data_IF_557531509047
#
_entry.id   IF_557531509047
#
_cell.length_a   1.000
_cell.length_b   1.000
_cell.length_c   1.000
_cell.angle_alpha   90.00
_cell.angle_beta   90.00
_cell.angle_gamma   90.00
#
_symmetry.space_group_name_H-M   'P 1'
#
loop_
_entity.id
_entity.type
_entity.pdbx_description
1 polymer ?
#
# COMPACT_ATOMS: atom_id res chain seq x y z
N UNK A 1 -38.68 13.56 44.31
CA UNK A 1 -38.01 14.62 44.42
C UNK A 1 -36.51 14.70 44.68
N UNK A 2 -35.72 15.70 44.16
CA UNK A 2 -33.81 15.52 44.06
C UNK A 2 -33.55 14.52 43.96
N UNK A 3 -32.63 14.51 42.29
CA UNK A 3 -31.64 15.01 41.70
C UNK A 3 -30.79 15.50 42.40
N UNK A 4 -29.60 15.77 41.87
CA UNK A 4 -28.32 15.75 41.43
C UNK A 4 -27.64 14.70 42.69
N UNK A 5 -26.36 13.81 42.34
CA UNK A 5 -25.17 13.80 42.12
C UNK A 5 -24.45 14.09 40.79
N UNK A 6 -24.14 15.19 40.89
CA UNK A 6 -23.46 16.07 39.72
C UNK A 6 -22.12 15.67 40.06
N UNK A 7 -20.97 15.59 38.76
CA UNK A 7 -19.99 15.65 38.32
C UNK A 7 -18.64 15.90 39.22
N UNK A 8 -18.42 14.94 40.20
CA UNK A 8 -17.36 15.01 41.03
C UNK A 8 -16.25 14.90 39.98
N UNK A 9 -15.99 15.82 38.93
CA UNK A 9 -14.84 16.05 38.44
C UNK A 9 -13.63 16.60 39.51
N UNK A 10 -13.17 15.85 40.34
CA UNK A 10 -12.29 15.91 41.38
C UNK A 10 -10.94 15.57 40.06
N UNK A 11 -10.46 16.64 40.59
CA UNK A 11 -8.58 16.53 40.49
C UNK A 11 -7.77 14.83 41.05
N UNK A 12 -8.39 13.64 40.98
CA UNK A 12 -7.66 12.81 41.26
C UNK A 12 -6.28 12.85 40.99
N UNK A 13 -5.22 13.34 41.47
CA UNK A 13 -4.13 12.88 41.89
C UNK A 13 -3.91 11.75 40.40
N UNK A 14 -2.96 11.95 40.06
CA UNK A 14 -2.46 10.71 38.68
C UNK A 14 -2.14 10.00 39.30
N UNK A 15 -2.74 8.37 38.65
CA UNK A 15 -2.09 6.95 39.87
C UNK A 15 -0.69 6.57 40.17
N UNK A 16 -0.22 6.42 41.17
CA UNK A 16 1.19 6.46 41.63
C UNK A 16 1.97 5.24 41.11
N UNK A 17 2.86 5.03 40.75
CA UNK A 17 3.84 3.65 40.45
C UNK A 17 3.31 2.73 41.58
N UNK A 18 3.79 3.11 43.37
CA UNK A 18 3.39 2.56 44.51
C UNK A 18 1.65 1.92 43.92
N UNK A 19 0.57 2.66 43.69
CA UNK A 19 -0.55 2.18 43.74
C UNK A 19 -0.87 0.81 42.75
N UNK A 20 0.10 0.72 41.43
CA UNK A 20 0.70 -0.23 40.46
C UNK A 20 1.00 -1.20 40.84
N UNK A 21 1.77 -0.72 41.70
CA UNK A 21 2.56 -2.38 42.67
C UNK A 21 2.03 -2.79 43.50
N UNK A 22 0.55 -2.29 44.67
CA UNK A 22 -0.28 -2.55 45.25
C UNK A 22 -0.94 -3.82 44.62
N UNK A 23 -1.66 -2.53 43.97
CA UNK A 23 -2.80 -2.83 42.80
C UNK A 23 -2.11 -4.96 42.77
N UNK A 24 -0.77 -5.19 41.98
CA UNK A 24 -0.49 -5.94 40.89
C UNK A 24 -0.28 -6.84 41.94
N UNK A 25 0.01 -7.01 43.46
CA UNK A 25 0.22 -7.61 44.27
C UNK A 25 -0.75 -8.46 45.24
N UNK A 26 -2.22 -7.17 44.99
CA UNK A 26 -3.06 -7.79 45.58
C UNK A 26 -3.73 -8.64 44.16
N UNK A 27 -3.55 -8.65 43.38
CA UNK A 27 -4.26 -9.32 42.16
C UNK A 27 -5.15 -8.38 41.66
N UNK A 28 -5.59 -7.22 41.65
CA UNK A 28 -6.45 -6.60 41.47
C UNK A 28 -6.35 -5.90 39.81
N UNK A 29 -5.95 -6.92 38.93
CA UNK A 29 -6.07 -6.85 37.18
C UNK A 29 -7.25 -5.58 36.86
N UNK A 30 -8.32 -5.47 37.58
CA UNK A 30 -9.38 -4.84 36.80
C UNK A 30 -8.83 -3.82 37.12
N UNK A 31 -8.89 -3.54 38.24
CA UNK A 31 -8.89 -2.07 38.62
C UNK A 31 -7.44 -1.58 38.64
N UNK A 32 -6.04 -1.96 38.61
CA UNK A 32 -4.89 -1.68 37.75
C UNK A 32 -5.34 -1.50 36.44
N UNK A 33 -6.08 -2.23 35.75
CA UNK A 33 -6.39 -2.02 34.32
C UNK A 33 -7.07 -0.40 33.64
N UNK A 34 -8.43 -0.41 34.80
CA UNK A 34 -9.08 0.76 34.80
C UNK A 34 -8.13 1.96 35.40
N UNK A 35 -7.50 2.10 36.29
CA UNK A 35 -6.53 3.31 36.76
C UNK A 35 -5.56 3.55 35.80
N UNK A 36 -5.00 2.95 34.88
CA UNK A 36 -3.85 3.27 33.80
C UNK A 36 -4.83 3.29 32.22
N UNK A 37 -5.82 3.20 32.05
CA UNK A 37 -6.29 2.61 31.04
C UNK A 37 -6.48 3.94 29.85
N UNK A 38 -6.64 5.05 30.53
CA UNK A 38 -6.68 6.48 30.22
C UNK A 38 -5.62 7.52 30.44
N UNK A 39 -4.36 7.17 31.51
CA UNK A 39 -3.33 7.40 31.39
C UNK A 39 -2.62 7.63 30.27
N UNK A 40 -1.43 9.28 30.24
CA UNK A 40 -0.46 9.34 29.29
C UNK A 40 0.87 9.12 30.24
N UNK A 41 1.93 7.86 29.20
CA UNK A 41 2.74 7.81 30.05
C UNK A 41 3.78 8.93 29.83
N UNK A 42 3.68 9.79 29.04
CA UNK A 42 4.35 11.09 29.45
C UNK A 42 4.32 12.09 30.73
N UNK A 43 3.34 11.49 31.27
CA UNK A 43 3.17 12.33 32.87
C UNK A 43 4.45 11.61 33.94
N UNK A 44 5.28 10.54 33.56
CA UNK A 44 6.05 9.95 34.30
C UNK A 44 7.28 9.91 34.07
N UNK A 45 8.12 10.07 34.97
CA UNK A 45 9.55 9.88 34.64
C UNK A 45 10.19 8.50 34.35
N UNK A 46 10.75 8.35 33.77
CA UNK A 46 11.34 6.93 32.96
C UNK A 46 11.37 5.51 33.90
N UNK A 47 12.30 5.62 35.55
CA UNK A 47 11.58 5.13 36.54
C UNK A 47 10.60 4.63 37.29
N UNK A 48 9.98 5.65 37.18
CA UNK A 48 8.18 5.47 37.21
C UNK A 48 7.08 4.64 36.30
N UNK A 49 7.40 4.93 35.19
CA UNK A 49 7.01 4.40 33.73
C UNK A 49 7.37 2.50 34.02
N UNK A 50 8.97 2.50 34.20
CA UNK A 50 9.28 0.81 34.38
C UNK A 50 8.65 0.02 35.51
N UNK A 51 8.11 1.07 36.52
CA UNK A 51 7.22 0.20 37.64
C UNK A 51 6.18 -0.03 37.19
N UNK A 52 5.51 1.25 36.37
CA UNK A 52 4.12 1.06 36.11
C UNK A 52 4.11 -0.44 35.14
N UNK A 53 4.76 -0.82 33.99
CA UNK A 53 4.82 -1.24 32.86
C UNK A 53 4.73 -3.03 33.45
N UNK A 54 6.01 -2.79 34.65
CA UNK A 54 6.36 -4.16 35.10
C UNK A 54 5.02 -4.55 36.32
N UNK A 55 4.22 -3.75 36.45
CA UNK A 55 3.13 -3.87 37.35
C UNK A 55 2.21 -4.43 36.07
N UNK A 56 1.73 -4.00 35.24
CA UNK A 56 0.26 -3.82 34.24
C UNK A 56 0.90 -5.35 33.22
N UNK A 57 2.45 -5.44 33.16
CA UNK A 57 2.95 -7.23 32.78
C UNK A 57 2.87 -8.24 32.98
N UNK A 58 2.79 -7.90 35.07
CA UNK A 58 2.06 -9.15 35.78
C UNK A 58 1.06 -9.77 35.31
N UNK A 59 0.21 -8.79 35.18
CA UNK A 59 -1.65 -8.57 34.88
C UNK A 59 -1.32 -9.67 33.66
N UNK A 60 -1.23 -9.12 32.92
CA UNK A 60 -0.67 -9.51 31.62
C UNK A 60 -0.58 -11.22 31.27
N UNK A 61 0.97 -11.13 31.94
CA UNK A 61 1.22 -13.00 31.91
C UNK A 61 0.19 -14.10 33.11
N UNK A 62 -0.12 -13.12 34.16
CA UNK A 62 -1.11 -14.26 34.90
C UNK A 62 -2.39 -14.27 34.58
N UNK A 63 -2.61 -13.57 33.44
CA UNK A 63 -4.40 -13.77 32.75
C UNK A 63 -4.14 -14.12 31.60
N UNK A 64 -2.96 -14.09 30.51
CA UNK A 64 -3.27 -14.80 29.41
C UNK A 64 -3.72 -16.03 29.09
N UNK A 65 -3.79 -16.95 30.22
CA UNK A 65 -4.51 -18.13 29.76
C UNK A 65 -6.51 -18.66 30.28
N UNK A 66 -6.22 -17.33 30.98
CA UNK A 66 -7.57 -17.46 32.09
C UNK A 66 -9.00 -16.47 31.17
N UNK A 67 -7.78 -15.20 30.61
CA UNK A 67 -8.69 -14.27 30.22
C UNK A 67 -7.99 -12.97 29.65
N UNK A 68 -7.92 -13.69 28.18
CA UNK A 68 -7.12 -13.24 27.07
C UNK A 68 -7.46 -11.64 26.79
N UNK A 69 -8.55 -11.27 26.78
CA UNK A 69 -9.04 -9.87 26.44
C UNK A 69 -8.25 -9.18 27.92
N UNK A 70 -8.60 -8.84 28.90
CA UNK A 70 -7.91 -8.17 29.92
C UNK A 70 -6.33 -7.89 30.12
N UNK A 71 -5.89 -9.55 29.50
CA UNK A 71 -4.47 -9.81 29.45
C UNK A 71 -3.74 -8.85 28.10
N UNK A 72 -4.80 -8.96 27.03
CA UNK A 72 -4.54 -8.40 25.85
C UNK A 72 -4.54 -6.64 26.11
N UNK A 73 -5.57 -5.96 26.99
CA UNK A 73 -5.38 -4.82 27.64
C UNK A 73 -4.59 -4.12 28.31
N UNK A 74 -3.98 -4.89 29.51
CA UNK A 74 -2.49 -4.73 30.06
C UNK A 74 -1.41 -5.21 29.59
N UNK A 75 -1.47 -6.13 28.48
CA UNK A 75 -0.20 -6.03 27.67
C UNK A 75 -0.04 -4.83 26.99
N UNK A 76 -1.46 -4.29 26.22
CA UNK A 76 -1.15 -2.70 25.33
C UNK A 76 -0.75 -1.46 26.34
N UNK A 77 -1.14 -1.55 27.18
CA UNK A 77 -0.80 -0.49 28.58
C UNK A 77 0.39 -0.66 28.84
N UNK A 78 1.27 -2.09 29.41
CA UNK A 78 2.35 -2.31 29.69
C UNK A 78 3.41 -1.64 28.89
N UNK A 79 2.95 -2.34 27.31
CA UNK A 79 4.43 -1.53 26.28
C UNK A 79 3.86 0.16 26.10
N UNK A 80 3.39 0.35 25.82
CA UNK A 80 2.74 2.01 26.03
C UNK A 80 3.88 2.42 27.11
N UNK A 81 3.66 1.73 28.19
CA UNK A 81 4.73 2.65 29.28
C UNK A 81 5.83 2.74 29.19
N UNK A 82 6.29 1.18 28.96
CA UNK A 82 8.21 0.69 28.61
C UNK A 82 7.61 -0.48 27.87
N UNK A 83 9.00 -0.45 26.79
CA UNK A 83 8.82 -1.00 25.69
C UNK A 83 10.22 -2.49 26.08
N UNK A 84 9.82 -3.39 26.75
CA UNK A 84 10.41 -4.80 27.31
C UNK A 84 10.34 -5.78 26.56
N UNK A 85 11.10 -6.81 26.31
CA UNK A 85 10.95 -8.07 25.73
C UNK A 85 9.83 -8.73 26.45
N UNK A 86 9.69 -9.02 27.52
CA UNK A 86 8.48 -9.73 27.85
C UNK A 86 7.04 -9.31 27.50
N UNK A 87 7.36 -7.67 27.96
CA UNK A 87 5.69 -6.99 27.52
C UNK A 87 5.80 -7.27 26.04
N UNK A 88 6.84 -6.68 24.74
CA UNK A 88 5.77 -7.32 23.46
C UNK A 88 5.50 -9.18 23.33
N UNK A 89 6.30 -9.87 24.35
CA UNK A 89 6.12 -11.37 24.20
C UNK A 89 4.40 -11.84 24.81
N UNK A 90 4.26 -10.60 25.56
CA UNK A 90 3.33 -10.59 26.08
C UNK A 90 1.47 -10.26 25.22
N UNK A 91 2.15 -9.18 25.20
CA UNK A 91 1.07 -8.28 23.89
C UNK A 91 0.80 -9.45 22.73
N UNK A 92 2.07 -9.67 21.99
CA UNK A 92 1.79 -10.75 21.01
C UNK A 92 0.93 -11.82 21.02
N UNK A 93 1.24 -12.43 22.66
CA UNK A 93 0.78 -14.11 22.58
C UNK A 93 -0.43 -13.75 22.65
N UNK A 94 -0.92 -12.46 23.89
CA UNK A 94 -2.31 -12.56 23.65
C UNK A 94 -3.33 -11.54 22.57
N UNK A 95 -2.56 -10.77 21.65
CA UNK A 95 -3.24 -10.53 20.40
C UNK A 95 -3.54 -11.41 19.70
N UNK A 96 -2.88 -12.40 19.45
CA UNK A 96 -3.14 -13.56 18.90
C UNK A 96 -4.19 -14.83 19.51
N UNK A 97 -4.14 -14.67 20.64
CA UNK A 97 -5.13 -15.88 21.59
C UNK A 97 -6.61 -14.62 21.58
N UNK A 98 -6.72 -13.58 20.94
CA UNK A 98 -7.93 -12.50 20.95
C UNK A 98 -7.82 -12.38 19.02
N UNK A 99 -7.42 -12.50 18.43
CA UNK A 99 -7.68 -12.64 17.01
C UNK A 99 -7.37 -11.34 16.24
N UNK A 100 -6.35 -10.77 17.31
CA UNK A 100 -5.89 -9.42 16.95
C UNK A 100 -4.53 -9.49 16.04
N UNK A 101 -4.46 -10.04 14.78
CA UNK A 101 -3.41 -10.74 14.09
C UNK A 101 -2.12 -9.40 14.01
N UNK A 102 -3.01 -7.61 13.27
CA UNK A 102 -2.24 -6.98 13.34
C UNK A 102 -1.43 -6.34 14.65
N UNK A 103 -1.81 -6.30 15.80
CA UNK A 103 -0.96 -6.26 17.04
C UNK A 103 -0.28 -6.97 17.12
N UNK A 104 -0.30 -8.53 17.03
CA UNK A 104 0.61 -9.62 17.63
C UNK A 104 1.40 -9.27 16.23
N UNK A 105 1.13 -9.02 14.58
CA UNK A 105 2.82 -8.52 14.14
C UNK A 105 3.42 -7.24 14.41
N UNK A 106 2.52 -6.36 14.59
CA UNK A 106 3.36 -5.46 15.35
C UNK A 106 4.11 -5.49 16.32
N UNK A 107 3.45 -5.79 17.28
CA UNK A 107 4.84 -6.25 18.87
C UNK A 107 5.74 -7.35 18.57
N UNK A 108 5.68 -7.93 17.28
CA UNK A 108 6.76 -9.01 17.11
C UNK A 108 7.92 -8.30 16.13
N UNK A 109 7.13 -7.42 14.79
CA UNK A 109 8.05 -6.98 14.57
C UNK A 109 9.14 -5.83 15.27
N UNK A 110 8.46 -4.97 16.47
CA UNK A 110 9.16 -4.12 17.10
C UNK A 110 9.61 -5.22 18.15
N UNK A 111 9.75 -6.02 18.56
CA UNK A 111 10.04 -6.70 19.22
C UNK A 111 11.52 -7.33 18.40
N UNK A 112 11.91 -7.82 17.45
CA UNK A 112 12.73 -8.21 16.92
C UNK A 112 13.69 -6.93 16.44
N UNK A 113 13.16 -5.68 16.09
CA UNK A 113 14.07 -4.70 16.12
C UNK A 113 14.72 -3.85 17.06
N UNK A 114 14.30 -3.93 18.45
CA UNK A 114 14.47 -3.39 19.63
C UNK A 114 15.23 -4.58 20.66
N UNK A 115 14.69 -5.90 20.61
CA UNK A 115 15.02 -6.74 20.89
C UNK A 115 16.14 -8.09 20.02
N UNK A 116 16.95 -7.92 19.46
CA UNK A 116 17.63 -8.81 18.04
C UNK A 116 17.98 -10.19 18.65
N UNK A 117 18.62 -9.84 20.01
CA UNK A 117 19.47 -11.15 20.85
C UNK A 117 18.13 -12.01 21.05
N UNK A 118 16.90 -11.65 20.82
CA UNK A 118 15.81 -12.60 21.42
C UNK A 118 14.75 -13.23 20.57
N UNK A 119 15.38 -14.68 20.12
CA UNK A 119 15.15 -15.19 18.95
C UNK A 119 13.57 -15.82 19.13
N UNK A 120 13.11 -15.65 20.07
CA UNK A 120 11.34 -15.60 19.94
C UNK A 120 10.41 -14.96 18.99
N UNK A 121 11.43 -13.87 18.94
CA UNK A 121 10.50 -12.79 18.12
C UNK A 121 10.31 -12.97 16.06
N UNK A 122 11.12 -13.63 16.16
CA UNK A 122 12.09 -14.19 14.88
C UNK A 122 11.36 -15.54 14.43
N UNK A 123 11.26 -16.17 15.17
CA UNK A 123 10.35 -17.39 15.46
C UNK A 123 9.12 -17.36 15.46
N UNK A 124 8.23 -16.46 16.21
CA UNK A 124 6.93 -16.65 16.00
C UNK A 124 6.37 -15.57 14.97
N UNK A 125 7.24 -14.20 14.50
CA UNK A 125 6.70 -13.71 13.35
C UNK A 125 6.70 -14.43 12.00
N UNK A 126 7.80 -15.20 11.92
CA UNK A 126 8.24 -16.41 10.88
C UNK A 126 6.71 -17.68 11.01
N UNK A 127 6.29 -18.05 11.83
CA UNK A 127 5.45 -18.53 12.18
C UNK A 127 3.93 -17.99 11.51
N UNK A 128 3.72 -16.85 11.99
CA UNK A 128 2.18 -16.14 11.51
C UNK A 128 2.33 -15.68 9.84
N UNK A 129 3.57 -15.25 9.80
CA UNK A 129 4.05 -14.95 7.94
C UNK A 129 3.59 -16.31 7.24
N UNK A 130 4.04 -17.47 7.84
CA UNK A 130 3.48 -18.42 7.24
C UNK A 130 2.61 -19.13 6.80
N UNK A 131 1.84 -18.64 8.31
CA UNK A 131 0.03 -19.10 8.08
C UNK A 131 -0.81 -17.93 7.45
N UNK A 132 -0.15 -16.69 7.46
CA UNK A 132 -0.54 -15.59 6.10
C UNK A 132 -0.60 -15.96 4.77
N UNK A 133 0.52 -16.80 4.40
CA UNK A 133 1.06 -17.33 3.03
C UNK A 133 1.96 -16.61 2.50
N UNK A 134 2.19 -15.49 3.65
CA UNK A 134 3.77 -14.68 3.47
C UNK A 134 4.93 -15.82 3.58
N UNK A 135 5.08 -16.76 2.41
CA UNK A 135 6.65 -17.34 2.78
C UNK A 135 8.12 -16.63 2.71
N UNK A 136 8.24 -15.62 2.03
CA UNK A 136 9.04 -14.26 1.88
C UNK A 136 9.62 -13.78 2.95
N UNK A 137 8.51 -13.05 3.66
CA UNK A 137 8.40 -12.54 4.75
C UNK A 137 8.46 -13.23 5.92
N UNK A 138 8.07 -14.41 5.87
CA UNK A 138 8.77 -15.93 6.94
C UNK A 138 10.18 -16.05 6.85
N UNK A 139 10.49 -15.61 5.34
CA UNK A 139 12.00 -16.17 5.41
C UNK A 139 13.18 -15.02 6.22
N UNK A 140 12.81 -13.53 5.90
CA UNK A 140 12.97 -12.22 6.42
C UNK A 140 13.07 -12.76 8.16
N UNK A 141 11.97 -12.90 8.15
CA UNK A 141 11.46 -12.88 9.90
C UNK A 141 12.67 -14.29 11.02
N UNK A 142 12.51 -15.29 10.52
CA UNK A 142 13.71 -16.49 10.19
C UNK A 142 14.38 -16.31 10.85
N UNK A 143 15.25 -15.67 9.14
CA UNK A 143 16.37 -15.21 8.77
C UNK A 143 17.63 -14.34 10.30
N UNK A 144 16.47 -13.79 11.09
CA UNK A 144 17.15 -12.98 11.82
C UNK A 144 16.85 -13.68 13.38
N UNK A 145 17.08 -15.07 13.37
CA UNK A 145 16.70 -15.45 14.41
C UNK A 145 18.22 -16.03 14.95
N UNK A 146 18.82 -15.73 15.98
CA UNK A 146 20.41 -15.61 16.13
C UNK A 146 20.62 -17.48 16.23
N UNK A 147 21.46 -17.99 16.05
CA UNK A 147 21.72 -19.17 15.09
C UNK A 147 22.07 -20.18 16.72
N UNK A 148 22.33 -19.36 17.48
CA UNK A 148 23.10 -19.76 18.96
C UNK A 148 21.13 -19.77 19.84
N UNK A 149 20.44 -19.41 19.54
CA UNK A 149 19.25 -19.40 20.33
C UNK A 149 18.93 -20.84 20.31
N UNK A 150 18.08 -21.12 21.81
CA UNK A 150 16.67 -22.34 21.63
C UNK A 150 16.14 -22.37 20.40
N UNK A 151 15.92 -21.37 19.68
CA UNK A 151 14.80 -21.12 18.67
C UNK A 151 15.61 -21.85 17.64
N UNK A 152 16.63 -21.39 16.88
CA UNK A 152 17.38 -21.88 15.80
C UNK A 152 17.16 -23.25 15.44
N UNK A 153 17.08 -23.86 15.96
CA UNK A 153 16.58 -25.51 14.92
C UNK A 153 15.02 -25.13 14.37
N UNK A 154 13.56 -24.82 15.32
CA UNK A 154 12.62 -24.46 14.87
C UNK A 154 12.61 -24.01 13.52
N UNK A 155 13.50 -22.62 13.92
CA UNK A 155 13.65 -21.49 12.37
C UNK A 155 13.97 -21.85 11.25
N UNK A 156 15.10 -22.89 11.58
CA UNK A 156 15.73 -23.61 10.39
C UNK A 156 14.79 -24.35 9.64
N UNK A 157 13.96 -25.22 10.69
CA UNK A 157 13.04 -26.23 9.59
C UNK A 157 12.22 -25.54 9.19
N UNK A 158 11.57 -24.10 9.74
CA UNK A 158 10.44 -23.39 9.28
C UNK A 158 11.00 -22.42 7.30
N UNK A 159 11.98 -22.03 7.86
CA UNK A 159 12.98 -21.67 6.65
C UNK A 159 12.68 -22.63 5.68
N UNK A 160 13.47 -23.69 5.58
CA UNK A 160 13.38 -24.46 4.74
C UNK A 160 11.54 -25.12 4.17
N UNK A 161 10.69 -25.22 4.82
CA UNK A 161 9.19 -25.16 4.43
C UNK A 161 8.60 -23.74 3.88
N UNK A 162 9.31 -22.84 4.36
CA UNK A 162 9.13 -21.36 3.40
C UNK A 162 9.72 -21.27 2.26
N UNK A 163 11.19 -21.96 2.11
CA UNK A 163 11.81 -22.03 0.52
C UNK A 163 11.12 -22.71 -0.05
N UNK A 164 10.77 -23.99 -0.12
CA UNK A 164 9.55 -24.90 -0.50
C UNK A 164 8.21 -24.22 -1.08
N UNK A 165 7.68 -23.51 -0.28
CA UNK A 165 6.85 -22.84 -0.38
C UNK A 165 6.63 -21.54 -1.57
N UNK A 166 7.71 -20.63 -1.53
CA UNK A 166 8.35 -19.66 -1.93
C UNK A 166 8.54 -19.98 -3.61
N UNK A 167 9.54 -21.30 -3.87
CA UNK A 167 9.94 -22.11 -4.95
C UNK A 167 8.79 -22.24 -5.89
N UNK A 168 7.52 -22.99 -4.87
CA UNK A 168 6.34 -23.09 -5.92
C UNK A 168 5.68 -22.06 -5.97
N UNK A 169 5.58 -20.99 -5.24
CA UNK A 169 4.89 -19.84 -5.51
C UNK A 169 5.45 -19.06 -6.83
N UNK A 170 6.56 -18.89 -6.84
CA UNK A 170 7.91 -18.34 -7.68
C UNK A 170 7.20 -19.38 -8.91
N UNK A 171 7.03 -20.57 -9.34
CA UNK A 171 6.72 -21.36 -10.25
C UNK A 171 5.61 -20.88 -10.69
N UNK A 172 4.43 -21.12 -10.11
CA UNK A 172 3.29 -21.10 -10.14
C UNK A 172 2.95 -19.59 -11.06
N UNK A 173 4.13 -18.31 -9.99
CA UNK A 173 4.21 -17.08 -10.85
C UNK A 173 4.54 -16.51 -12.20
N UNK A 174 5.86 -17.67 -12.42
CA UNK A 174 6.36 -17.68 -13.62
C UNK A 174 5.75 -18.07 -14.74
N UNK A 175 4.36 -19.15 -14.15
CA UNK A 175 3.69 -19.94 -14.93
C UNK A 175 2.33 -19.17 -15.44
N UNK A 176 2.49 -18.31 -14.73
CA UNK A 176 1.41 -17.14 -14.78
C UNK A 176 1.49 -16.21 -15.70
N UNK A 177 2.38 -15.67 -15.49
CA UNK A 177 3.51 -14.71 -16.40
C UNK A 177 3.58 -15.07 -18.13
N UNK A 178 3.99 -16.30 -18.18
CA UNK A 178 3.92 -16.90 -19.45
C UNK A 178 2.54 -17.01 -19.98
N UNK A 179 1.54 -17.27 -19.06
CA UNK A 179 -0.07 -17.12 -19.93
C UNK A 179 -0.20 -15.91 -20.29
N UNK A 180 0.19 -15.06 -19.73
CA UNK A 180 -0.01 -13.24 -19.40
C UNK A 180 0.58 -13.38 -20.41
N UNK A 181 2.20 -13.31 -21.06
CA UNK A 181 2.29 -12.96 -22.05
C UNK A 181 1.82 -13.53 -23.43
N UNK A 182 1.47 -14.56 -23.47
CA UNK A 182 0.24 -15.12 -24.48
C UNK A 182 -0.84 -14.32 -24.54
N UNK A 183 -1.57 -13.43 -23.15
CA UNK A 183 -3.10 -13.02 -23.60
C UNK A 183 -2.75 -11.41 -24.05
N UNK A 184 -1.43 -11.24 -23.40
CA UNK A 184 -0.89 -9.22 -23.87
C UNK A 184 0.03 -9.33 -25.76
N UNK A 185 -0.59 -10.56 -25.94
CA UNK A 185 0.54 -11.01 -27.64
C UNK A 185 1.97 -10.70 -27.42
N UNK A 186 2.64 -10.51 -26.54
CA UNK A 186 4.28 -10.41 -26.48
C UNK A 186 4.86 -11.66 -26.34
N UNK A 187 5.52 -12.30 -27.65
CA UNK A 187 6.55 -13.18 -27.72
C UNK A 187 7.66 -12.85 -27.56
N UNK A 188 8.73 -13.89 -26.38
CA UNK A 188 9.65 -13.42 -26.29
C UNK A 188 10.81 -13.00 -27.36
N UNK A 189 10.57 -12.85 -28.55
CA UNK A 189 11.35 -12.48 -29.70
C UNK A 189 11.07 -11.32 -30.11
N UNK A 190 9.88 -10.30 -29.91
CA UNK A 190 9.47 -9.40 -31.08
C UNK A 190 9.71 -7.94 -29.94
N UNK A 191 11.17 -7.77 -29.87
CA UNK A 191 10.88 -5.81 -29.60
C UNK A 191 10.95 -5.37 -31.13
N UNK A 192 9.37 -5.25 -30.82
CA UNK A 192 8.64 -4.15 -31.90
C UNK A 192 7.46 -4.69 -32.68
N UNK A 193 6.47 -4.07 -32.34
CA UNK A 193 4.92 -4.86 -33.38
C UNK A 193 4.27 -5.02 -32.18
N UNK A 194 3.57 -4.57 -31.32
CA UNK A 194 1.85 -5.10 -31.02
C UNK A 194 1.59 -4.29 -32.28
N UNK A 195 0.95 -5.40 -32.60
CA UNK A 195 -0.25 -4.87 -33.84
C UNK A 195 -1.38 -4.76 -32.45
N UNK A 196 -2.24 -3.46 -32.84
CA UNK A 196 -3.45 -3.53 -32.25
C UNK A 196 -4.41 -4.97 -32.99
N UNK A 197 -4.78 -5.59 -31.78
CA UNK A 197 -6.06 -6.90 -32.47
C UNK A 197 -6.99 -6.12 -33.19
N UNK A 198 -6.90 -6.23 -34.69
CA UNK A 198 -7.90 -5.95 -35.43
C UNK A 198 -9.67 -6.47 -34.62
N UNK A 199 -10.06 -6.73 -33.81
CA UNK A 199 -11.29 -6.19 -33.66
C UNK A 199 -12.10 -5.89 -34.04
N UNK A 200 -13.17 -5.64 -34.47
CA UNK A 200 -13.82 -4.92 -35.27
C UNK A 200 -14.36 -3.46 -34.40
N UNK A 201 -13.61 -2.65 -34.72
CA UNK A 201 -13.34 -1.29 -33.87
C UNK A 201 -14.69 -0.68 -34.07
N UNK A 202 -15.58 -0.72 -32.71
CA UNK A 202 -16.79 -0.31 -32.59
C UNK A 202 -16.49 1.17 -32.25
N UNK A 203 -17.27 2.06 -33.25
CA UNK A 203 -17.19 3.04 -33.49
C UNK A 203 -18.05 4.07 -32.21
N UNK A 204 -18.97 3.51 -31.32
CA UNK A 204 -19.67 4.39 -30.50
C UNK A 204 -19.11 3.66 -29.18
N UNK A 205 -20.21 4.65 -27.90
CA UNK A 205 -19.78 3.97 -26.73
C UNK A 205 -20.92 2.41 -26.29
N UNK A 206 -21.19 2.07 -26.87
CA UNK A 206 -22.01 0.84 -26.61
C UNK A 206 -21.28 -0.16 -26.89
N UNK A 207 -20.88 -1.43 -25.78
CA UNK A 207 -20.05 -2.70 -25.90
C UNK A 207 -21.01 -3.60 -26.91
N UNK A 208 -19.85 -3.71 -27.89
CA UNK A 208 -19.91 -5.16 -28.45
C UNK A 208 -19.42 -6.66 -28.16
N UNK A 209 -19.93 -7.46 -27.83
CA UNK A 209 -20.14 -9.24 -27.48
C UNK A 209 -18.85 -9.21 -28.83
N UNK A 210 -17.50 -10.02 -28.70
CA UNK A 210 -16.70 -10.65 -29.94
C UNK A 210 -15.78 -11.72 -29.48
N UNK A 211 -15.30 -12.35 -29.94
CA UNK A 211 -14.24 -13.30 -30.50
C UNK A 211 -12.97 -12.88 -31.03
N UNK A 212 -11.81 -12.74 -29.51
CA UNK A 212 -10.68 -11.70 -30.12
C UNK A 212 -10.23 -12.99 -31.10
N UNK A 213 -8.84 -13.02 -31.33
CA UNK A 213 -7.90 -13.65 -32.28
C UNK A 213 -7.61 -14.68 -32.08
N UNK A 214 -7.20 -14.92 -30.21
CA UNK A 214 -6.51 -16.38 -30.10
C UNK A 214 -8.04 -16.96 -29.15
N UNK A 215 -9.49 -16.43 -29.33
CA UNK A 215 -9.82 -17.33 -29.15
C UNK A 215 -11.28 -17.00 -28.17
N UNK A 216 -10.96 -15.86 -27.49
CA UNK A 216 -11.35 -15.17 -26.10
C UNK A 216 -12.74 -14.93 -26.48
N UNK A 217 -13.49 -14.60 -25.39
CA UNK A 217 -14.57 -13.66 -25.54
C UNK A 217 -14.50 -12.37 -25.37
N UNK A 218 -14.21 -11.46 -25.78
CA UNK A 218 -14.09 -9.95 -25.70
C UNK A 218 -15.38 -9.09 -25.60
N UNK A 219 -15.53 -8.10 -24.77
CA UNK A 219 -16.37 -6.89 -24.70
C UNK A 219 -15.86 -5.48 -24.99
N UNK A 220 -15.99 -4.97 -26.01
CA UNK A 220 -15.67 -3.59 -26.36
C UNK A 220 -15.98 -2.74 -26.89
N UNK A 221 -15.99 -1.40 -26.49
CA UNK A 221 -16.16 -0.22 -27.11
C UNK A 221 -15.06 0.63 -27.54
N UNK A 222 -15.29 2.11 -27.94
CA UNK A 222 -14.32 2.72 -28.81
C UNK A 222 -13.22 3.07 -27.26
N UNK A 223 -13.44 2.83 -25.71
CA UNK A 223 -12.10 2.90 -25.11
C UNK A 223 -11.83 1.69 -23.93
N UNK A 224 -12.20 0.68 -24.35
CA UNK A 224 -12.18 -0.24 -23.08
C UNK A 224 -12.42 -1.48 -24.46
N UNK A 225 -11.30 -2.86 -24.07
CA UNK A 225 -11.52 -3.84 -24.69
C UNK A 225 -11.48 -4.84 -23.10
N UNK A 226 -12.79 -5.24 -22.91
CA UNK A 226 -12.47 -5.99 -21.64
C UNK A 226 -12.45 -7.43 -22.07
N UNK A 227 -11.30 -8.20 -21.20
CA UNK A 227 -10.77 -9.65 -21.45
C UNK A 227 -11.16 -10.53 -20.55
N UNK A 228 -11.14 -11.43 -20.30
CA UNK A 228 -11.03 -12.67 -19.11
C UNK A 228 -10.20 -13.38 -19.18
N UNK A 229 -9.24 -13.56 -17.88
CA UNK A 229 -7.59 -14.65 -17.93
C UNK A 229 -8.17 -16.01 -18.24
N UNK A 230 -9.73 -16.41 -17.59
CA UNK A 230 -10.35 -17.57 -17.82
C UNK A 230 -11.66 -17.79 -18.23
N UNK A 231 -12.11 -18.18 -19.28
CA UNK A 231 -12.82 -18.87 -19.93
C UNK A 231 -14.36 -19.53 -18.96
N UNK A 232 -13.57 -20.34 -17.86
CA UNK A 232 -14.45 -21.27 -17.28
C UNK A 232 -15.20 -20.90 -16.17
N UNK A 233 -15.54 -20.01 -16.06
CA UNK A 233 -16.51 -19.03 -14.64
C UNK A 233 -18.23 -19.50 -15.31
N UNK A 234 -18.94 -19.30 -14.45
CA UNK A 234 -20.69 -19.45 -14.33
C UNK A 234 -20.65 -17.53 -14.95
N UNK A 235 -21.59 -17.72 -16.06
CA UNK A 235 -22.03 -16.32 -16.89
C UNK A 235 -22.80 -15.25 -16.30
N UNK A 236 -23.91 -15.49 -15.67
CA UNK A 236 -24.64 -14.17 -14.62
C UNK A 236 -24.09 -13.31 -14.02
N UNK A 237 -23.43 -14.42 -12.75
CA UNK A 237 -22.44 -13.12 -11.86
C UNK A 237 -21.42 -11.84 -12.92
N UNK A 238 -20.66 -12.81 -13.29
CA UNK A 238 -20.03 -11.86 -14.84
C UNK A 238 -20.55 -10.75 -15.19
N UNK A 239 -21.77 -10.49 -15.81
CA UNK A 239 -22.42 -9.04 -16.14
C UNK A 239 -22.06 -7.94 -16.06
N UNK A 240 -23.15 -8.65 -14.59
CA UNK A 240 -22.88 -7.25 -13.30
C UNK A 240 -21.91 -6.60 -12.73
N UNK A 241 -20.76 -7.89 -12.38
CA UNK A 241 -19.66 -6.79 -12.11
C UNK A 241 -18.87 -6.37 -13.16
N UNK A 242 -18.67 -6.77 -13.94
CA UNK A 242 -18.23 -6.25 -15.51
C UNK A 242 -18.62 -4.53 -16.02
N UNK A 243 -19.96 -5.01 -15.81
CA UNK A 243 -20.59 -3.75 -15.95
C UNK A 243 -20.30 -2.81 -15.11
N UNK A 244 -19.97 -2.62 -13.76
CA UNK A 244 -19.73 -2.19 -12.60
C UNK A 244 -18.55 -1.38 -12.80
N UNK A 245 -17.40 -2.76 -13.15
CA UNK A 245 -16.17 -2.12 -13.48
C UNK A 245 -16.01 -1.17 -14.58
N UNK A 246 -16.55 -1.68 -15.61
CA UNK A 246 -16.37 -0.40 -16.94
C UNK A 246 -17.04 0.97 -16.58
N UNK A 247 -18.52 0.85 -15.46
CA UNK A 247 -18.84 2.46 -15.18
C UNK A 247 -17.83 2.88 -14.37
N UNK A 248 -17.00 2.58 -13.40
CA UNK A 248 -15.96 3.12 -13.13
C UNK A 248 -14.78 3.68 -13.60
N UNK A 249 -14.38 3.04 -15.01
CA UNK A 249 -13.17 3.10 -15.47
C UNK A 249 -14.16 4.41 -16.74
N UNK A 250 -15.28 4.15 -16.90
CA UNK A 250 -15.76 5.52 -17.77
C UNK A 250 -15.93 6.74 -16.89
N UNK A 251 -15.91 6.44 -15.52
CA UNK A 251 -15.93 7.54 -14.56
C UNK A 251 -14.42 8.07 -14.59
N UNK A 252 -13.44 7.42 -14.31
CA UNK A 252 -12.42 7.30 -14.65
C UNK A 252 -11.78 7.85 -15.47
N UNK A 253 -12.01 7.66 -16.80
CA UNK A 253 -11.52 8.50 -18.33
C UNK A 253 -12.63 10.21 -18.05
N UNK A 254 -13.71 10.26 -17.65
CA UNK A 254 -14.58 11.23 -17.73
C UNK A 254 -13.70 12.20 -16.80
N UNK A 255 -13.42 11.72 -15.70
CA UNK A 255 -12.77 12.59 -14.72
C UNK A 255 -11.16 13.15 -15.44
N UNK A 256 -10.18 11.97 -15.70
CA UNK A 256 -9.13 12.07 -16.29
C UNK A 256 -9.25 13.40 -17.17
N UNK A 257 -10.27 13.46 -18.09
CA UNK A 257 -10.76 14.26 -19.14
C UNK A 257 -10.72 15.58 -18.88
N UNK A 258 -11.33 15.86 -17.67
CA UNK A 258 -11.80 17.02 -16.78
C UNK A 258 -10.54 17.84 -16.12
N UNK A 259 -9.26 16.34 -15.93
CA UNK A 259 -8.25 17.91 -15.29
C UNK A 259 -7.49 17.92 -16.23
N UNK A 260 -7.59 16.69 -17.23
CA UNK A 260 -6.34 16.99 -18.40
C UNK A 260 -6.69 17.70 -19.19
N UNK A 261 -7.96 17.96 -19.73
CA UNK A 261 -8.53 18.22 -21.42
C UNK A 261 -8.30 17.28 -22.00
N UNK A 262 -7.44 16.16 -22.20
CA UNK A 262 -7.16 14.79 -23.19
C UNK A 262 -7.08 13.74 -22.58
N UNK A 263 -7.28 12.48 -23.38
CA UNK A 263 -7.54 11.20 -22.69
C UNK A 263 -6.34 10.41 -23.63
N UNK A 264 -6.68 9.29 -23.36
CA UNK A 264 -5.77 8.27 -24.18
C UNK A 264 -7.05 7.74 -25.75
N UNK A 265 -6.69 8.00 -27.26
CA UNK A 265 -7.18 7.93 -27.72
C UNK A 265 -7.27 6.15 -28.33
N UNK A 266 -6.69 5.59 -27.89
CA UNK A 266 -7.11 4.02 -28.24
C UNK A 266 -7.42 3.44 -27.29
N UNK A 267 -8.34 2.30 -27.30
CA UNK A 267 -8.90 1.77 -26.45
C UNK A 267 -7.96 1.31 -25.30
N UNK A 268 -8.39 1.33 -24.02
CA UNK A 268 -7.35 -0.08 -23.17
C UNK A 268 -7.65 -0.99 -22.88
N UNK A 269 -6.76 -1.85 -22.77
CA UNK A 269 -7.26 -3.66 -22.36
C UNK A 269 -7.40 -3.83 -21.22
N UNK A 270 -8.60 -4.29 -20.72
CA UNK A 270 -9.22 -4.08 -18.86
C UNK A 270 -9.04 -5.92 -19.24
N UNK A 271 -8.01 -6.02 -18.32
CA UNK A 271 -8.08 -7.89 -17.86
C UNK A 271 -8.48 -8.16 -16.44
N UNK A 272 -9.84 -8.66 -16.66
CA UNK A 272 -10.14 -9.73 -15.03
C UNK A 272 -9.97 -10.38 -14.36
N UNK A 273 -9.06 -10.06 -13.47
CA UNK A 273 -8.34 -11.71 -12.52
C UNK A 273 -9.86 -11.81 -11.68
N UNK A 274 -10.00 -13.53 -11.32
CA UNK A 274 -10.61 -13.40 -10.33
C UNK A 274 -9.54 -13.36 -8.70
N UNK A 275 -10.14 -13.20 -7.86
CA UNK A 275 -8.51 -12.82 -6.43
C UNK A 275 -7.54 -13.77 -6.74
N UNK A 276 -7.58 -15.21 -6.85
CA UNK A 276 -6.83 -16.12 -6.94
C UNK A 276 -6.12 -16.20 -7.89
N UNK A 277 -6.25 -15.97 -9.40
CA UNK A 277 -5.32 -15.58 -10.50
C UNK A 277 -4.44 -13.80 -10.19
N UNK A 278 -5.09 -13.32 -9.83
CA UNK A 278 -4.73 -11.98 -9.45
C UNK A 278 -3.66 -11.97 -8.22
N UNK A 279 -3.96 -12.75 -7.41
CA UNK A 279 -2.57 -13.25 -6.40
C UNK A 279 -1.98 -13.89 -6.46
N UNK A 280 -2.09 -14.94 -7.65
CA UNK A 280 -1.33 -15.79 -8.42
C UNK A 280 0.08 -15.01 -9.34
N UNK A 281 -0.51 -14.08 -9.82
CA UNK A 281 0.54 -12.93 -10.74
C UNK A 281 0.72 -11.94 -10.39
N UNK A 282 0.26 -11.27 -9.15
CA UNK A 282 0.61 -9.87 -8.65
C UNK A 282 1.50 -10.46 -7.35
N UNK A 283 1.26 -11.49 -6.74
CA UNK A 283 1.77 -11.85 -5.65
C UNK A 283 0.72 -11.26 -4.34
N UNK A 284 0.81 -11.80 -3.41
CA UNK A 284 -0.07 -12.00 -2.03
C UNK A 284 -0.57 -10.92 -1.48
N UNK A 285 0.47 -9.64 -1.37
CA UNK A 285 1.32 -8.35 -0.83
C UNK A 285 -0.17 -7.32 -1.62
N UNK A 286 -0.13 -7.24 -3.14
CA UNK A 286 -0.78 -6.66 -3.88
C UNK A 286 -2.37 -7.02 -4.05
N UNK A 287 -2.32 -8.44 -4.36
CA UNK A 287 -3.78 -8.93 -4.31
C UNK A 287 -4.71 -8.30 -3.14
N UNK A 288 -4.01 -8.30 -1.87
CA UNK A 288 -4.98 -7.43 -0.70
C UNK A 288 -5.12 -6.38 -0.35
N UNK A 289 -4.17 -4.99 -1.35
CA UNK A 289 -4.29 -4.26 -1.27
C UNK A 289 -4.38 -3.29 -2.25
N UNK A 290 -4.29 -3.65 -3.89
CA UNK A 290 -4.71 -2.85 -4.96
C UNK A 290 -6.08 -3.76 -5.81
N UNK A 291 -6.96 -2.83 -6.05
CA UNK A 291 -8.18 -2.71 -6.61
C UNK A 291 -7.96 -3.41 -7.85
N UNK A 292 -6.71 -2.16 -8.71
CA UNK A 292 -6.24 -2.39 -9.89
C UNK A 292 -4.95 -2.31 -10.17
N UNK A 293 -4.03 -2.74 -11.16
CA UNK A 293 -2.65 -2.44 -11.05
C UNK A 293 -2.74 -2.19 -12.86
N UNK A 294 -2.14 -1.00 -13.36
CA UNK A 294 -1.70 -0.95 -15.03
C UNK A 294 -0.49 -1.95 -14.85
N UNK A 295 0.04 -1.64 -15.93
CA UNK A 295 1.40 -2.99 -16.59
C UNK A 295 0.99 -3.08 -18.08
N UNK A 296 2.09 -3.42 -19.05
CA UNK A 296 2.11 -3.90 -19.80
C UNK A 296 0.76 -3.77 -21.04
N UNK A 297 0.37 -2.29 -21.52
CA UNK A 297 -0.64 -1.89 -22.00
C UNK A 297 -2.23 -1.99 -21.20
N UNK A 298 -2.16 -2.48 -19.86
CA UNK A 298 -3.39 -3.02 -19.71
C UNK A 298 -3.83 -2.87 -17.95
N UNK A 299 -5.16 -2.36 -18.09
CA UNK A 299 -5.56 -2.05 -16.57
C UNK A 299 -6.22 -3.73 -15.96
N UNK A 300 -5.19 -3.91 -15.01
CA UNK A 300 -5.91 -5.84 -14.30
C UNK A 300 -6.50 -5.23 -13.17
N UNK A 301 -7.90 -5.61 -13.10
CA UNK A 301 -8.64 -5.96 -12.27
C UNK A 301 -8.88 -6.81 -11.31
N UNK A 302 -8.50 -6.63 -9.68
CA UNK A 302 -8.79 -7.83 -8.97
C UNK A 302 -10.61 -8.07 -8.81
N UNK A 303 -11.14 -8.76 -9.20
CA UNK A 303 -12.04 -9.73 -8.87
C UNK A 303 -13.03 -9.69 -7.40
N UNK A 304 -11.89 -9.63 -6.25
CA UNK A 304 -11.96 -9.73 -4.87
C UNK A 304 -11.92 -8.17 -4.56
N UNK A 305 -11.71 -6.82 -4.97
CA UNK A 305 -12.43 -5.67 -5.06
C UNK A 305 -13.40 -5.33 -4.54
N UNK A 306 -13.81 -4.56 -3.78
CA UNK A 306 -15.47 -3.91 -3.36
C UNK A 306 -14.80 -2.76 -4.38
N UNK A 307 -15.72 -2.28 -4.99
CA UNK A 307 -16.36 -0.95 -5.91
C UNK A 307 -16.18 0.41 -4.93
N UNK A 308 -15.64 0.35 -3.57
CA UNK A 308 -15.57 1.59 -2.77
C UNK A 308 -15.07 2.86 -3.60
N UNK A 309 -15.43 3.97 -2.69
CA UNK A 309 -15.01 5.12 -3.20
C UNK A 309 -13.55 5.05 -3.34
N UNK A 310 -12.79 4.85 -2.63
CA UNK A 310 -10.80 4.47 -2.60
C UNK A 310 -10.85 3.88 -3.83
N UNK A 311 -11.53 2.58 -4.14
CA UNK A 311 -11.40 1.55 -5.33
C UNK A 311 -11.40 2.03 -6.28
N UNK A 312 -12.34 2.85 -6.58
CA UNK A 312 -12.50 3.85 -7.60
C UNK A 312 -11.58 5.00 -8.23
N UNK A 313 -10.91 5.67 -7.23
CA UNK A 313 -9.75 6.39 -7.34
C UNK A 313 -8.35 5.73 -7.12
N UNK A 314 -8.13 4.33 -7.21
CA UNK A 314 -7.73 3.93 -7.91
C UNK A 314 -7.53 3.37 -8.90
N UNK A 315 -8.54 3.09 -9.53
CA UNK A 315 -8.83 2.86 -11.03
C UNK A 315 -8.81 4.19 -11.62
N UNK A 316 -9.21 5.42 -11.31
CA UNK A 316 -8.30 6.83 -11.87
C UNK A 316 -6.64 6.80 -12.14
N UNK A 317 -6.08 6.30 -10.60
CA UNK A 317 -4.80 6.63 -10.85
C UNK A 317 -4.46 5.44 -12.12
N UNK A 318 -4.73 4.28 -11.74
CA UNK A 318 -4.41 2.64 -12.95
C UNK A 318 -4.62 3.62 -14.64
N UNK A 319 -5.85 4.36 -14.80
CA UNK A 319 -5.89 4.97 -16.10
C UNK A 319 -5.56 6.17 -16.56
N UNK A 320 -4.60 7.17 -15.53
CA UNK A 320 -3.80 8.11 -16.01
C UNK A 320 -2.27 7.53 -15.84
N UNK A 321 -1.92 6.37 -15.95
CA UNK A 321 -0.70 5.45 -16.60
C UNK A 321 -0.78 5.19 -17.94
N UNK A 322 -2.22 4.61 -18.24
CA UNK A 322 -2.53 4.17 -19.81
C UNK A 322 -2.88 5.52 -20.72
N UNK A 323 -2.79 6.55 -20.18
CA UNK A 323 -2.89 8.25 -20.89
C UNK A 323 -1.38 8.48 -21.12
N UNK A 324 -0.54 8.17 -19.80
CA UNK A 324 1.12 8.21 -19.83
C UNK A 324 1.24 7.70 -20.91
N UNK A 325 1.08 6.64 -20.99
CA UNK A 325 1.74 5.40 -22.17
C UNK A 325 1.27 5.60 -23.62
N UNK A 326 0.31 6.13 -23.64
CA UNK A 326 -0.17 6.50 -25.51
C UNK A 326 0.98 8.22 -25.19
N UNK A 327 0.62 8.78 -24.67
CA UNK A 327 1.35 10.46 -25.00
C UNK A 327 3.11 10.37 -25.33
N UNK A 328 3.89 9.25 -24.69
CA UNK A 328 4.78 9.09 -24.87
C UNK A 328 4.88 7.84 -25.94
N UNK A 329 3.61 7.11 -26.37
CA UNK A 329 3.65 6.00 -27.47
C UNK A 329 4.73 4.69 -27.21
N UNK A 330 4.69 4.50 -26.03
CA UNK A 330 5.16 3.06 -25.24
C UNK A 330 5.05 2.32 -26.43
N UNK A 331 4.02 1.50 -26.85
CA UNK A 331 3.94 0.54 -27.35
C UNK A 331 4.81 0.61 -29.11
N UNK A 332 5.18 2.20 -28.95
CA UNK A 332 5.85 2.03 -30.28
C UNK A 332 7.61 2.12 -30.01
N UNK A 333 7.67 2.10 -28.77
CA UNK A 333 9.34 2.10 -28.25
C UNK A 333 9.62 3.82 -28.11
N UNK A 334 8.72 4.64 -27.52
CA UNK A 334 9.02 5.61 -27.25
C UNK A 334 9.15 5.91 -26.01
N UNK A 335 9.98 7.02 -25.47
CA UNK A 335 11.36 7.27 -24.00
C UNK A 335 9.77 7.28 -23.05
N UNK A 336 9.97 6.84 -21.79
CA UNK A 336 9.50 6.85 -20.95
C UNK A 336 9.63 7.81 -20.38
N UNK A 337 9.18 8.43 -19.75
CA UNK A 337 9.32 10.02 -18.66
C UNK A 337 9.47 9.27 -17.20
N UNK A 338 10.44 9.81 -16.45
CA UNK A 338 10.57 9.49 -15.09
C UNK A 338 9.44 8.98 -14.07
N UNK A 339 9.71 7.79 -12.99
CA UNK A 339 9.12 7.31 -12.47
C UNK A 339 8.10 8.44 -11.66
N UNK A 340 8.82 9.28 -10.97
CA UNK A 340 8.00 10.35 -9.65
C UNK A 340 7.02 11.16 -10.87
N UNK A 341 7.53 11.06 -11.90
CA UNK A 341 6.21 12.18 -13.03
C UNK A 341 5.05 11.16 -13.20
N UNK A 342 5.53 10.07 -13.67
CA UNK A 342 3.99 9.15 -13.86
C UNK A 342 3.35 9.14 -12.79
N UNK A 343 4.08 8.57 -11.73
CA UNK A 343 3.18 8.19 -10.45
C UNK A 343 2.97 9.50 -9.57
N UNK A 344 3.42 10.47 -9.68
CA UNK A 344 2.80 11.65 -9.32
C UNK A 344 1.47 12.40 -10.25
N UNK A 345 1.68 12.25 -11.33
CA UNK A 345 0.56 12.50 -12.09
C UNK A 345 -0.84 11.73 -11.79
N UNK A 346 -0.49 10.09 -11.76
CA UNK A 346 -1.59 9.54 -11.49
C UNK A 346 -1.81 9.80 -10.15
N UNK A 347 -1.22 9.98 -9.04
CA UNK A 347 -1.57 10.22 -7.24
C UNK A 347 -2.45 11.54 -7.53
N UNK A 348 -2.18 12.87 -7.92
CA UNK A 348 -2.24 13.92 -8.27
C UNK A 348 -4.11 13.90 -8.82
N UNK A 349 -4.21 13.45 -9.89
CA UNK A 349 -5.40 13.05 -10.39
C UNK A 349 -6.37 12.06 -9.47
N UNK A 350 -5.76 11.45 -8.78
CA UNK A 350 -6.53 10.38 -7.91
C UNK A 350 -6.76 11.42 -6.52
N UNK A 351 -6.28 12.16 -6.06
CA UNK A 351 -6.37 13.57 -4.84
C UNK A 351 -7.12 13.93 -5.59
N UNK A 352 -7.52 14.37 -7.02
CA UNK A 352 -8.37 15.64 -7.57
C UNK A 352 -9.54 14.54 -7.43
N UNK A 353 -9.48 13.37 -7.13
CA UNK A 353 -11.06 12.29 -7.75
C UNK A 353 -11.66 12.31 -6.21
N UNK A 354 -11.17 12.65 -5.51
CA UNK A 354 -11.21 12.27 -4.09
C UNK A 354 -11.87 13.49 -3.58
N UNK A 355 -11.79 14.59 -4.42
CA UNK A 355 -12.23 15.97 -4.09
C UNK A 355 -10.67 16.96 -3.05
N UNK A 356 -9.72 16.69 -3.56
CA UNK A 356 -8.98 17.92 -2.94
C UNK A 356 -7.66 17.70 -4.14
N UNK A 357 -6.69 18.89 -3.97
CA UNK A 357 -5.50 18.84 -4.84
C UNK A 357 -4.21 19.03 -4.26
N UNK A 358 -4.78 18.50 -2.73
CA UNK A 358 -3.61 18.11 -2.12
C UNK A 358 -3.74 16.98 -1.20
N UNK A 359 -2.19 17.08 -0.22
CA UNK A 359 -1.84 15.49 0.44
C UNK A 359 -2.94 15.21 0.90
N UNK A 360 -3.72 13.97 1.80
CA UNK A 360 -4.06 14.19 2.61
C UNK A 360 -3.70 14.32 4.22
N UNK A 361 -4.76 15.25 4.73
CA UNK A 361 -4.28 15.68 6.04
C UNK A 361 -2.59 15.10 6.82
N UNK A 362 -2.87 14.08 6.87
CA UNK A 362 -1.81 12.90 7.61
C UNK A 362 -0.38 13.51 7.15
N UNK A 363 -0.71 12.97 5.78
CA UNK A 363 0.69 13.31 4.59
C UNK A 363 0.78 14.41 4.10
N UNK A 364 0.32 15.64 4.25
CA UNK A 364 0.88 16.90 4.53
C UNK A 364 1.63 17.16 5.73
N UNK A 365 1.12 16.98 7.06
CA UNK A 365 1.37 17.06 7.90
C UNK A 365 3.34 16.86 7.68
N UNK A 366 3.30 15.15 7.39
CA UNK A 366 4.41 14.14 7.98
C UNK A 366 5.54 15.59 6.42
N UNK A 367 4.62 15.46 5.05
CA UNK A 367 5.46 16.39 4.23
C UNK A 367 6.01 17.52 4.53
N UNK A 368 5.32 18.08 5.08
CA UNK A 368 5.84 19.46 5.96
C UNK A 368 7.08 19.50 6.83
N UNK A 369 6.84 18.36 7.58
CA UNK A 369 8.65 17.79 9.06
C UNK A 369 9.63 17.50 8.04
N UNK A 370 9.59 16.86 6.70
CA UNK A 370 10.39 16.38 6.20
C UNK A 370 11.46 17.33 5.35
N UNK A 371 9.94 18.81 4.84
CA UNK A 371 10.80 19.58 3.99
C UNK A 371 11.45 20.53 4.63
N UNK A 372 11.03 20.78 6.18
CA UNK A 372 11.78 21.51 6.90
C UNK A 372 12.97 20.94 7.19
N UNK A 373 12.80 19.50 7.60
CA UNK A 373 14.41 18.82 7.93
C UNK A 373 15.44 18.50 6.60
N UNK A 374 15.05 19.43 5.29
CA UNK A 374 15.86 18.35 3.82
C UNK A 374 15.36 17.25 3.80
N UNK A 375 14.68 16.47 4.30
CA UNK A 375 14.03 14.98 4.08
C UNK A 375 13.60 14.78 3.34
N UNK A 376 13.08 15.73 2.44
CA UNK A 376 12.06 14.68 1.22
C UNK A 376 12.88 13.62 0.46
N UNK A 377 12.04 13.00 0.11
CA UNK A 377 12.59 12.53 -1.43
C UNK A 377 12.87 12.85 -2.28
N UNK A 378 13.96 13.20 -3.26
CA UNK A 378 14.51 13.22 -4.48
C UNK A 378 14.11 13.17 -5.49
N UNK A 379 13.42 14.03 -6.78
CA UNK A 379 12.73 13.68 -7.62
C UNK A 379 14.04 12.93 -8.31
N UNK A 380 15.06 13.38 -8.43
CA UNK A 380 16.46 12.74 -8.98
C UNK A 380 16.74 11.33 -8.94
N UNK A 381 16.16 10.78 -7.74
CA UNK A 381 16.73 9.67 -6.96
C UNK A 381 15.58 8.77 -7.32
N UNK A 382 14.28 9.35 -7.55
CA UNK A 382 13.24 8.64 -8.12
C UNK A 382 12.88 8.89 -9.43
N UNK A 383 14.16 8.99 -9.78
CA UNK A 383 13.94 9.01 -11.71
C UNK A 383 13.63 7.24 -12.20
N UNK A 384 14.51 6.50 -11.68
CA UNK A 384 14.23 5.41 -12.23
C UNK A 384 14.20 4.10 -11.43
N UNK A 385 13.66 3.94 -10.40
CA UNK A 385 13.29 3.29 -9.02
C UNK A 385 11.68 3.47 -8.44
N UNK A 386 10.76 2.36 -8.51
CA UNK A 386 9.98 2.26 -8.18
C UNK A 386 9.75 2.77 -6.93
N UNK A 387 8.69 3.94 -6.39
CA UNK A 387 8.62 4.80 -5.38
C UNK A 387 7.74 3.51 -4.38
N UNK A 388 7.24 2.62 -4.62
CA UNK A 388 7.25 1.73 -3.50
C UNK A 388 8.36 0.86 -3.14
N UNK A 389 9.51 1.15 -3.15
CA UNK A 389 10.52 0.42 -2.32
C UNK A 389 11.36 1.33 -1.68
N UNK A 390 10.78 2.50 -1.57
CA UNK A 390 11.72 3.82 -0.87
C UNK A 390 11.16 3.86 0.45
N UNK A 391 11.67 4.38 1.39
CA UNK A 391 12.17 4.24 2.73
C UNK A 391 10.41 4.36 3.44
N UNK A 392 10.16 5.39 2.91
CA UNK A 392 8.43 6.39 3.07
C UNK A 392 8.33 6.49 1.92
N UNK A 393 7.37 5.05 1.48
CA UNK A 393 6.66 5.48 -0.01
C UNK A 393 5.57 6.17 -0.20
N UNK A 394 4.64 6.92 0.96
CA UNK A 394 3.62 7.65 1.03
C UNK A 394 4.32 9.10 0.56
N UNK A 395 5.51 9.30 1.22
CA UNK A 395 6.41 10.32 1.07
C UNK A 395 6.95 10.82 -0.25
N UNK A 396 7.37 10.04 -1.04
CA UNK A 396 8.13 9.81 -2.18
C UNK A 396 6.60 10.39 -3.14
N UNK A 397 5.07 9.09 -3.25
CA UNK A 397 3.97 9.51 -3.93
C UNK A 397 3.86 10.77 -4.23
N UNK A 398 3.86 11.46 -2.34
CA UNK A 398 3.28 12.51 -2.47
C UNK A 398 3.91 13.57 -3.01
N UNK A 399 5.55 13.59 -2.81
CA UNK A 399 6.49 14.32 -3.50
C UNK A 399 6.08 14.61 -4.77
N UNK A 400 6.17 12.95 -4.93
CA UNK A 400 5.79 13.52 -6.79
C UNK A 400 4.61 13.78 -7.04
N UNK A 401 3.58 14.05 -6.14
CA UNK A 401 2.21 14.52 -6.87
C UNK A 401 2.40 16.20 -6.58
N UNK A 402 3.14 16.78 -5.23
CA UNK A 402 3.28 17.89 -5.67
C UNK A 402 4.06 18.63 -6.57
N UNK A 403 5.27 17.91 -6.92
CA UNK A 403 6.22 18.17 -7.93
C UNK A 403 5.46 18.77 -9.25
N UNK A 404 4.38 17.80 -9.56
CA UNK A 404 3.30 17.43 -10.99
C UNK A 404 2.52 18.94 -10.40
N UNK A 405 1.72 19.14 -9.26
CA UNK A 405 0.57 19.98 -9.25
C UNK A 405 1.65 21.34 -9.33
N UNK A 406 2.96 21.63 -9.04
CA UNK A 406 3.81 22.48 -9.47
C UNK A 406 3.37 22.80 -10.75
N UNK A 407 3.74 22.06 -11.58
CA UNK A 407 3.99 22.12 -12.79
C UNK A 407 2.43 22.01 -13.41
N UNK A 408 1.60 21.61 -12.97
CA UNK A 408 0.31 22.23 -13.44
C UNK A 408 -0.08 23.61 -13.55
N UNK A 409 0.25 24.02 -11.95
CA UNK A 409 0.01 25.46 -11.96
C UNK A 409 0.56 26.22 -12.43
N UNK A 410 1.98 26.19 -12.87
CA UNK A 410 2.28 26.83 -13.86
C UNK A 410 2.17 27.12 -15.39
N UNK A 411 1.82 26.07 -15.89
CA UNK A 411 1.54 25.75 -17.18
C UNK A 411 0.79 25.27 -17.49
N UNK A 412 -0.61 24.66 -17.07
CA UNK A 412 -1.52 23.84 -16.89
C UNK A 412 -1.59 22.70 -17.79
N UNK A 413 -2.49 21.91 -17.62
CA UNK A 413 -2.41 21.07 -18.36
C UNK A 413 -1.82 20.47 -19.75
N UNK A 414 -2.03 21.37 -20.89
CA UNK A 414 -1.59 21.30 -22.44
C UNK A 414 0.18 21.36 -22.34
N UNK A 415 0.77 22.34 -21.45
CA UNK A 415 2.25 22.20 -21.19
C UNK A 415 2.60 20.99 -20.88
N UNK A 416 2.11 20.71 -20.10
CA UNK A 416 2.53 18.90 -19.13
C UNK A 416 2.34 17.87 -19.90
N UNK A 417 1.54 17.69 -20.79
CA UNK A 417 1.39 16.80 -22.13
C UNK A 417 1.88 17.29 -23.13
N UNK A 418 2.16 18.14 -23.64
CA UNK A 418 3.53 18.77 -24.31
C UNK A 418 5.26 17.88 -23.81
N UNK A 419 5.31 18.56 -22.65
CA UNK A 419 6.55 17.93 -22.08
C UNK A 419 6.72 16.70 -22.04
N UNK A 420 5.32 15.33 -21.58
CA UNK A 420 5.16 14.44 -21.93
C UNK A 420 5.21 13.58 -23.28
N UNK A 421 4.79 14.19 -24.47
CA UNK A 421 5.02 13.98 -25.27
C UNK A 421 6.06 14.16 -26.02
N UNK A 422 6.85 15.20 -25.74
CA UNK A 422 8.66 15.77 -26.27
C UNK A 422 9.17 14.49 -25.43
N UNK A 423 9.58 14.17 -24.31
CA UNK A 423 9.87 12.54 -23.90
C UNK A 423 9.93 11.48 -24.50
N UNK A 424 8.72 11.29 -25.32
CA UNK A 424 7.84 10.01 -25.92
C UNK A 424 8.83 9.98 -27.18
N UNK A 425 9.35 11.35 -27.90
CA UNK A 425 9.60 11.25 -29.10
C UNK A 425 10.87 11.46 -28.90
N UNK A 426 11.48 11.12 -27.92
CA UNK A 426 12.98 11.21 -27.37
C UNK A 426 14.06 11.96 -26.55
N UNK A 427 13.19 13.41 -26.62
CA UNK A 427 14.30 14.04 -25.73
C UNK A 427 14.23 13.91 -24.42
N UNK A 428 15.42 14.19 -23.90
CA UNK A 428 15.67 14.07 -22.29
C UNK A 428 14.66 14.38 -21.65
N UNK A 429 14.34 14.21 -20.97
CA UNK A 429 13.10 14.95 -19.44
C UNK A 429 13.96 16.21 -18.97
N UNK A 430 15.19 16.22 -18.80
CA UNK A 430 15.73 17.39 -18.63
C UNK A 430 15.59 18.34 -19.32
N UNK A 431 16.34 18.11 -20.76
CA UNK A 431 15.67 19.18 -22.19
C UNK A 431 14.16 19.78 -22.25
N UNK A 432 13.25 18.93 -22.18
CA UNK A 432 12.25 18.91 -22.18
C UNK A 432 11.40 19.85 -21.15
N UNK A 433 11.78 19.39 -20.32
CA UNK A 433 11.61 20.24 -18.99
C UNK A 433 11.93 21.82 -19.08
N UNK A 434 13.32 21.92 -19.37
CA UNK A 434 13.99 23.41 -19.47
C UNK A 434 13.03 23.87 -20.44
N UNK A 435 13.46 23.42 -21.51
CA UNK A 435 12.32 24.34 -23.14
C UNK A 435 11.02 24.27 -22.24
N UNK A 436 9.81 23.62 -21.84
CA UNK A 436 8.59 24.02 -21.40
C UNK A 436 8.37 24.62 -20.38
N UNK A 437 9.36 25.01 -19.74
CA UNK A 437 9.16 25.47 -17.86
C UNK A 437 10.46 26.37 -17.16
N UNK A 438 11.56 26.58 -18.45
CA UNK A 438 12.59 27.27 -18.04
C UNK A 438 13.84 26.64 -16.88
N UNK A 439 13.08 25.30 -16.64
CA UNK A 439 13.63 25.03 -15.32
C UNK A 439 14.07 23.51 -15.48
N UNK A 440 15.01 22.95 -14.91
CA UNK A 440 15.58 21.45 -14.82
C UNK A 440 14.85 21.17 -13.48
N UNK A 441 15.03 19.86 -13.42
CA UNK A 441 14.89 18.57 -12.32
C UNK A 441 15.14 19.72 -10.91
N UNK A 442 16.09 19.75 -10.91
CA UNK A 442 16.73 20.30 -9.42
C UNK A 442 16.35 21.69 -9.13
N UNK A 443 15.78 22.45 -9.64
CA UNK A 443 15.04 23.73 -9.58
C UNK A 443 13.84 23.42 -9.16
N UNK A 444 12.85 22.50 -9.64
CA UNK A 444 11.73 22.02 -9.49
C UNK A 444 11.66 21.01 -8.16
N UNK A 445 12.58 20.19 -7.87
CA UNK A 445 13.26 20.08 -6.40
C UNK A 445 13.05 21.10 -5.36
N UNK A 446 13.52 21.93 -5.75
CA UNK A 446 13.98 23.28 -4.72
C UNK A 446 12.55 23.87 -4.62
N UNK A 447 11.90 24.03 -5.57
CA UNK A 447 10.40 24.94 -5.64
C UNK A 447 9.43 23.84 -4.80
N UNK A 448 9.61 22.61 -4.89
CA UNK A 448 8.66 21.58 -4.24
C UNK A 448 8.75 21.96 -2.83
N UNK A 449 10.14 21.83 -2.18
CA UNK A 449 10.78 22.30 -0.86
C UNK A 449 10.38 22.88 -0.33
N UNK A 450 10.71 24.05 -1.09
CA UNK A 450 10.49 25.46 -0.71
C UNK A 450 8.39 25.76 -0.08
N UNK A 451 7.78 25.04 -1.14
CA UNK A 451 6.12 25.28 -1.39
C UNK A 451 5.81 24.33 0.17
N UNK A 452 6.44 23.23 0.33
CA UNK A 452 6.28 22.49 1.64
C UNK A 452 6.31 22.73 2.49
N UNK A 453 7.52 23.71 2.50
CA UNK A 453 8.40 24.46 3.77
C UNK A 453 7.52 25.54 4.71
N UNK A 454 6.66 25.80 4.01
CA UNK A 454 5.69 27.23 3.93
C UNK A 454 4.33 26.76 4.80
N UNK A 455 4.26 27.68 5.90
CA UNK A 455 3.59 27.34 7.37
C UNK A 455 1.92 27.37 6.85
#
# INVERSE_FOLDING_TARGET
MRALLLLSLLSANPPTPAQAQKLAAERAWEDLYLAWSSVDPKGYSQPDRRTIAASLLKGCEALASSDGVMAYSLGERAVLYDETAPGLRCLARTALATEQRGTAEDALRRGLEHFPKEGHFGLELGKLLLEDKDPQGALAALGKVPPRSPEAAKAKALMQKARSASSEESAAMAQARAIERRFTGETEDNKGSVQPASGSASTGLSYESGVASDGMRTRSNSRFVVKYFNNARDFGQRAEYEGRIVSALDEAHFHTRQVLGETREAPVDVILYTREEFRTHQGSALARMAAGLYSDGAIRINDAAELTQQTRATLVHEYVHAVVDDLVRAAEGGQHVPIWLNEGLAEYVEWRYLGSDKPPHALATRMRGAAQSGQLPRLSDMAGGALIQQRDPALAYGTSAVAVRELLNEGGPARLLELIREVGQGASFEEALRQRYGRGVAELEASVQATLSRR
#
